data_IF_860142537050
#
_entry.id   IF_860142537050
#
_cell.length_a   1.000
_cell.length_b   1.000
_cell.length_c   1.000
_cell.angle_alpha   90.00
_cell.angle_beta   90.00
_cell.angle_gamma   90.00
#
_symmetry.space_group_name_H-M   'P 1'
#
loop_
_entity.id
_entity.type
_entity.pdbx_description
1 polymer ?
#
# COMPACT_ATOMS: atom_id res chain seq x y z
N UNK A 1 63.42 3.53 3.38
CA UNK A 1 62.62 2.55 4.38
C UNK A 1 62.26 3.28 5.72
N UNK A 2 61.19 3.00 5.85
CA UNK A 2 61.04 2.95 7.29
C UNK A 2 60.86 4.73 8.15
N UNK A 3 58.85 5.03 7.98
CA UNK A 3 58.48 6.27 8.82
C UNK A 3 58.60 5.48 10.07
N UNK A 4 58.32 6.87 11.65
CA UNK A 4 57.15 7.51 11.85
C UNK A 4 57.71 7.77 13.00
N UNK A 5 57.32 9.52 13.28
CA UNK A 5 56.65 10.06 14.24
C UNK A 5 56.24 11.58 14.63
N UNK A 6 54.87 11.78 14.36
CA UNK A 6 54.88 13.41 15.52
C UNK A 6 55.17 14.63 14.82
N UNK A 7 54.43 15.34 14.35
CA UNK A 7 53.61 16.35 15.25
C UNK A 7 53.04 17.17 14.32
N UNK A 8 51.66 17.64 14.96
CA UNK A 8 50.64 18.69 14.88
C UNK A 8 50.56 19.41 14.05
N UNK A 9 49.02 19.73 13.38
CA UNK A 9 47.95 20.66 13.23
C UNK A 9 48.02 20.80 11.67
N UNK A 10 46.60 20.57 11.35
CA UNK A 10 45.48 21.62 10.30
C UNK A 10 44.65 21.86 10.59
N UNK A 11 43.95 22.96 10.89
CA UNK A 11 42.23 23.49 10.15
C UNK A 11 40.98 22.52 10.05
N UNK A 12 40.00 22.37 11.53
CA UNK A 12 38.86 22.90 11.46
C UNK A 12 38.65 23.73 9.80
N UNK A 13 37.91 23.76 8.89
CA UNK A 13 37.09 24.14 7.98
C UNK A 13 36.04 23.64 8.00
N UNK A 14 34.90 22.78 8.68
CA UNK A 14 33.93 22.95 8.50
C UNK A 14 33.02 24.11 7.92
N UNK A 15 32.62 23.75 6.94
CA UNK A 15 31.31 24.14 5.70
C UNK A 15 30.03 23.61 6.80
N UNK A 16 29.52 24.39 7.53
CA UNK A 16 27.66 24.28 7.65
C UNK A 16 27.60 23.69 6.56
N UNK A 17 26.53 22.78 6.28
CA UNK A 17 25.53 22.75 5.26
C UNK A 17 24.06 22.47 5.71
N UNK A 18 23.32 23.29 5.83
CA UNK A 18 21.98 23.14 6.46
C UNK A 18 21.13 23.04 5.56
N UNK A 19 21.13 21.48 5.19
CA UNK A 19 20.00 20.97 4.45
C UNK A 19 19.67 19.45 5.02
N UNK A 20 19.56 18.91 6.02
CA UNK A 20 18.91 17.46 6.54
C UNK A 20 18.46 17.27 7.74
N UNK A 21 16.93 17.95 8.11
CA UNK A 21 16.21 17.77 8.94
C UNK A 21 14.58 17.74 9.13
N UNK A 22 14.30 16.94 8.72
CA UNK A 22 13.05 16.30 9.24
C UNK A 22 12.74 14.82 8.80
N UNK A 23 11.92 14.15 9.80
CA UNK A 23 10.97 13.05 9.17
C UNK A 23 11.97 11.72 9.31
N UNK A 24 12.68 11.58 10.79
CA UNK A 24 12.48 10.32 11.97
C UNK A 24 11.79 10.57 12.58
N UNK A 25 11.10 11.66 12.76
CA UNK A 25 10.21 11.18 14.23
C UNK A 25 8.48 10.85 14.41
N UNK A 26 8.18 10.06 13.00
CA UNK A 26 6.84 9.28 13.01
C UNK A 26 6.65 7.91 12.93
N UNK A 27 7.82 7.27 12.99
CA UNK A 27 7.93 5.70 13.96
C UNK A 27 7.73 5.38 15.79
N UNK A 28 8.36 6.52 15.74
CA UNK A 28 8.39 5.95 17.45
C UNK A 28 7.74 6.96 19.02
N UNK A 29 7.12 7.78 17.86
CA UNK A 29 5.92 8.09 19.13
C UNK A 29 5.17 7.32 20.29
N UNK A 30 5.58 6.32 20.79
CA UNK A 30 4.96 5.84 21.46
C UNK A 30 5.16 6.06 22.89
N UNK A 31 4.98 7.14 23.64
CA UNK A 31 4.77 7.33 25.03
C UNK A 31 5.93 8.14 25.58
N UNK A 32 5.44 9.31 26.41
CA UNK A 32 4.18 9.84 27.05
C UNK A 32 3.77 11.18 27.63
N UNK A 33 3.40 11.86 27.04
CA UNK A 33 3.20 13.65 26.84
C UNK A 33 2.31 13.31 28.65
N UNK A 34 3.13 13.68 29.61
CA UNK A 34 2.60 14.19 30.82
C UNK A 34 1.88 15.16 30.83
N UNK A 35 0.26 14.93 30.80
CA UNK A 35 -0.64 15.26 31.72
C UNK A 35 -1.54 14.79 32.80
N UNK A 36 -0.80 15.21 33.96
CA UNK A 36 -1.64 14.73 35.21
C UNK A 36 -2.78 15.14 34.98
N UNK A 37 -3.82 14.68 34.65
CA UNK A 37 -5.33 14.52 35.07
C UNK A 37 -5.81 13.93 36.15
N UNK A 38 -5.68 14.21 37.72
CA UNK A 38 -6.26 14.04 38.61
C UNK A 38 -7.58 13.40 38.44
N UNK A 39 -8.14 12.46 37.95
CA UNK A 39 -9.54 12.02 37.94
C UNK A 39 -9.85 10.99 39.53
N UNK A 40 -10.52 11.51 39.72
CA UNK A 40 -11.25 10.86 41.52
C UNK A 40 -11.49 9.55 40.96
N UNK A 41 -11.42 8.94 41.28
CA UNK A 41 -11.32 6.90 41.58
C UNK A 41 -12.87 7.25 42.51
N UNK A 42 -13.85 7.44 42.35
CA UNK A 42 -15.08 6.66 42.69
C UNK A 42 -15.56 5.30 42.47
N UNK A 43 -15.32 4.09 43.37
CA UNK A 43 -15.51 2.69 43.06
C UNK A 43 -17.06 2.68 43.18
N UNK A 44 -17.81 1.99 42.50
CA UNK A 44 -18.30 1.05 42.89
C UNK A 44 -18.60 -0.37 41.79
N UNK A 45 -19.00 -1.36 42.86
CA UNK A 45 -18.76 -2.59 42.54
C UNK A 45 -20.06 -2.81 42.04
N UNK A 46 -19.82 -4.36 40.85
CA UNK A 46 -20.79 -4.52 39.68
C UNK A 46 -22.62 -5.36 40.57
N UNK A 47 -23.21 -5.73 39.78
CA UNK A 47 -24.40 -6.11 40.16
C UNK A 47 -24.84 -6.80 38.46
N UNK A 48 -24.78 -8.00 38.48
CA UNK A 48 -25.62 -9.28 38.34
C UNK A 48 -26.31 -9.40 36.58
N UNK A 49 -25.91 -9.93 35.65
CA UNK A 49 -26.33 -11.10 35.10
C UNK A 49 -28.20 -10.72 34.58
N UNK A 50 -28.33 -10.91 33.40
CA UNK A 50 -29.69 -11.98 32.69
C UNK A 50 -29.28 -12.14 31.43
N UNK A 51 -29.46 -13.55 31.51
CA UNK A 51 -29.38 -14.25 30.22
C UNK A 51 -30.55 -14.06 29.05
N UNK A 52 -30.30 -14.05 27.50
CA UNK A 52 -31.40 -14.17 26.58
C UNK A 52 -31.05 -14.80 25.80
N UNK A 53 -31.65 -16.22 25.89
CA UNK A 53 -31.91 -17.39 24.84
C UNK A 53 -32.75 -17.02 23.64
N UNK A 54 -32.18 -17.11 22.30
CA UNK A 54 -33.29 -17.39 21.13
C UNK A 54 -33.01 -18.21 20.11
N UNK A 55 -33.74 -19.25 20.09
CA UNK A 55 -33.76 -20.70 19.65
C UNK A 55 -34.51 -20.00 17.97
N UNK A 56 -33.64 -20.78 16.85
CA UNK A 56 -33.79 -21.02 15.72
C UNK A 56 -35.34 -20.91 14.88
N UNK A 57 -35.36 -20.44 13.66
CA UNK A 57 -36.51 -21.38 12.55
C UNK A 57 -36.15 -21.48 11.08
N UNK A 58 -35.62 -22.57 10.31
CA UNK A 58 -35.64 -22.55 8.96
C UNK A 58 -36.88 -22.17 7.86
N UNK A 59 -36.33 -22.00 6.79
CA UNK A 59 -37.77 -22.39 6.08
C UNK A 59 -36.95 -22.04 4.70
N UNK A 60 -36.46 -23.19 3.65
CA UNK A 60 -36.61 -23.23 2.16
C UNK A 60 -38.16 -23.18 1.29
N UNK A 61 -38.10 -22.23 0.74
CA UNK A 61 -38.80 -22.81 -0.67
C UNK A 61 -38.18 -22.82 -2.11
N UNK A 62 -37.65 -24.01 -2.73
CA UNK A 62 -37.04 -24.24 -3.87
C UNK A 62 -38.59 -24.11 -4.75
N UNK A 63 -39.02 -23.40 -5.70
CA UNK A 63 -39.88 -23.85 -7.30
C UNK A 63 -38.91 -23.69 -7.99
N UNK A 64 -39.05 -24.30 -9.59
CA UNK A 64 -38.65 -24.66 -10.76
C UNK A 64 -39.98 -24.08 -11.66
N UNK A 65 -39.73 -24.17 -12.75
CA UNK A 65 -40.44 -23.59 -14.03
C UNK A 65 -39.87 -23.45 -15.26
N UNK A 66 -40.24 -24.27 -16.35
CA UNK A 66 -39.54 -24.11 -17.73
C UNK A 66 -39.66 -23.41 -18.71
N UNK A 67 -38.98 -23.26 -19.57
CA UNK A 67 -39.12 -22.67 -21.09
C UNK A 67 -40.46 -22.12 -21.75
N UNK A 68 -39.86 -20.99 -22.93
CA UNK A 68 -40.20 -21.21 -23.91
C UNK A 68 -39.01 -20.38 -24.56
N UNK A 69 -39.39 -21.21 -26.07
CA UNK A 69 -38.54 -20.50 -27.42
C UNK A 69 -39.10 -19.88 -28.29
N UNK A 70 -38.27 -18.86 -28.82
CA UNK A 70 -38.42 -19.03 -29.91
C UNK A 70 -38.12 -17.17 -30.94
N UNK A 71 -37.09 -17.44 -31.55
CA UNK A 71 -36.68 -16.38 -32.77
C UNK A 71 -35.67 -15.64 -33.06
N UNK A 72 -34.19 -16.07 -33.94
CA UNK A 72 -33.87 -15.42 -35.22
C UNK A 72 -33.21 -13.99 -34.88
N UNK A 73 -32.40 -13.68 -35.33
CA UNK A 73 -31.39 -13.39 -36.10
C UNK A 73 -30.12 -12.52 -36.15
N UNK A 74 -29.25 -13.69 -36.42
CA UNK A 74 -27.76 -12.83 -36.38
C UNK A 74 -27.28 -12.03 -37.27
N UNK A 75 -26.08 -11.18 -37.28
CA UNK A 75 -25.84 -11.16 -38.39
C UNK A 75 -23.72 -11.81 -37.99
N UNK A 76 -23.27 -12.09 -38.73
CA UNK A 76 -21.99 -12.86 -38.92
C UNK A 76 -21.10 -11.56 -39.05
N UNK A 77 -19.84 -12.04 -38.45
CA UNK A 77 -18.89 -11.38 -38.69
C UNK A 77 -17.59 -12.01 -38.96
N UNK A 78 -16.63 -12.23 -39.91
CA UNK A 78 -15.89 -12.67 -40.24
C UNK A 78 -14.76 -12.94 -39.34
N UNK A 79 -14.35 -14.52 -39.49
CA UNK A 79 -12.97 -15.06 -39.20
C UNK A 79 -12.40 -14.82 -40.06
N UNK A 80 -11.31 -13.80 -40.08
CA UNK A 80 -10.10 -14.04 -40.54
C UNK A 80 -8.95 -14.73 -39.80
N UNK A 81 -9.07 -15.98 -40.41
CA UNK A 81 -7.12 -16.63 -40.17
C UNK A 81 -6.02 -15.93 -40.59
N UNK A 82 -5.77 -15.38 -39.59
CA UNK A 82 -4.09 -15.11 -40.13
C UNK A 82 -2.94 -15.90 -39.44
N UNK A 83 -1.97 -15.70 -40.70
CA UNK A 83 -1.26 -17.06 -41.17
C UNK A 83 0.10 -17.16 -40.14
N UNK A 84 0.73 -18.11 -39.31
CA UNK A 84 1.54 -18.31 -38.56
C UNK A 84 2.66 -18.17 -39.33
N UNK A 85 3.39 -17.22 -39.59
CA UNK A 85 5.00 -17.17 -39.83
C UNK A 85 5.35 -16.78 -38.87
N UNK A 86 6.73 -16.30 -38.03
CA UNK A 86 8.13 -15.22 -38.02
C UNK A 86 7.44 -14.09 -37.48
N UNK A 87 7.50 -13.33 -36.77
CA UNK A 87 7.90 -11.80 -36.11
C UNK A 87 8.60 -11.94 -35.14
N UNK A 88 9.37 -11.66 -34.57
CA UNK A 88 10.19 -11.05 -33.47
C UNK A 88 9.07 -10.10 -32.53
N UNK A 89 9.29 -10.51 -31.08
CA UNK A 89 8.52 -9.66 -30.35
C UNK A 89 8.94 -7.86 -30.37
N UNK A 90 8.39 -6.83 -31.58
CA UNK A 90 8.48 -5.45 -31.23
C UNK A 90 8.18 -5.06 -30.13
N UNK A 91 8.85 -4.62 -29.27
CA UNK A 91 8.67 -3.84 -28.24
C UNK A 91 8.53 -2.51 -28.36
N UNK A 92 6.90 -2.38 -28.83
CA UNK A 92 6.91 -1.23 -28.72
C UNK A 92 6.79 -0.23 -27.77
N UNK A 93 7.84 0.36 -27.57
CA UNK A 93 8.29 1.45 -26.79
C UNK A 93 7.59 2.57 -26.97
N UNK A 94 6.79 2.92 -26.45
CA UNK A 94 6.01 4.17 -26.26
C UNK A 94 6.86 5.07 -25.45
N UNK A 95 7.69 5.77 -25.81
CA UNK A 95 8.47 6.71 -25.25
C UNK A 95 7.61 7.62 -25.08
N UNK A 96 7.01 8.23 -23.98
CA UNK A 96 6.50 8.73 -23.65
C UNK A 96 7.03 10.30 -23.50
N UNK A 97 7.60 11.16 -24.27
CA UNK A 97 8.25 12.25 -24.40
C UNK A 97 6.68 12.98 -23.36
N UNK A 98 7.55 13.20 -22.32
CA UNK A 98 6.66 13.82 -21.14
C UNK A 98 6.62 15.55 -22.28
N UNK A 99 5.38 16.49 -22.35
CA UNK A 99 5.81 17.74 -22.85
C UNK A 99 6.42 18.69 -22.10
N UNK A 100 7.32 18.99 -22.65
CA UNK A 100 8.12 20.27 -21.56
C UNK A 100 7.02 21.17 -21.59
N UNK A 101 7.29 21.19 -19.90
CA UNK A 101 6.21 22.64 -18.69
C UNK A 101 5.21 21.63 -17.87
N UNK A 102 5.40 20.53 -18.00
CA UNK A 102 4.54 19.84 -16.44
C UNK A 102 5.97 20.59 -15.02
N UNK A 103 5.44 21.36 -14.46
CA UNK A 103 6.21 21.65 -13.38
C UNK A 103 6.88 20.25 -12.56
N UNK A 104 7.74 19.95 -12.73
CA UNK A 104 8.55 18.89 -11.40
C UNK A 104 7.84 19.74 -10.29
N UNK A 105 7.03 18.77 -9.54
CA UNK A 105 6.27 19.65 -8.32
C UNK A 105 7.33 19.59 -7.34
N UNK A 106 7.47 21.01 -7.43
CA UNK A 106 8.20 22.18 -5.77
C UNK A 106 7.77 21.04 -4.88
N UNK A 107 8.20 21.37 -3.60
CA UNK A 107 7.73 20.62 -2.44
C UNK A 107 6.55 21.86 -2.05
N UNK A 108 5.64 21.38 -1.76
CA UNK A 108 4.41 22.20 -1.64
C UNK A 108 4.55 23.00 0.10
N UNK A 109 5.08 24.18 -0.57
CA UNK A 109 5.44 25.15 0.76
C UNK A 109 3.84 26.07 1.05
N UNK A 110 3.41 25.68 1.73
CA UNK A 110 1.84 26.67 2.29
C UNK A 110 2.25 27.80 2.95
N UNK A 111 2.13 29.12 2.66
CA UNK A 111 2.05 30.09 3.37
C UNK A 111 1.38 30.18 4.66
N UNK A 112 1.59 30.57 5.80
CA UNK A 112 1.23 30.73 7.00
C UNK A 112 0.06 31.87 6.45
N UNK A 113 -1.21 31.43 7.09
CA UNK A 113 -2.67 32.35 6.78
C UNK A 113 -3.06 32.74 5.20
N UNK A 114 -3.64 31.40 4.83
CA UNK A 114 -3.84 31.52 3.36
C UNK A 114 -5.84 31.45 3.33
N UNK A 115 -6.64 31.99 2.54
CA UNK A 115 -7.68 32.17 2.16
C UNK A 115 -7.89 30.71 2.31
N UNK A 116 -9.59 30.29 1.96
CA UNK A 116 -9.84 29.08 1.41
C UNK A 116 -9.66 28.57 0.02
N UNK A 117 -9.33 27.18 -0.10
CA UNK A 117 -8.52 26.74 -1.35
C UNK A 117 -9.90 26.73 -2.38
N UNK A 118 -9.25 27.16 -3.61
CA UNK A 118 -10.69 27.32 -4.82
C UNK A 118 -9.84 26.03 -5.56
N UNK A 119 -11.08 25.06 -6.48
CA UNK A 119 -11.70 24.24 -7.12
C UNK A 119 -9.94 23.84 -7.68
N UNK A 120 -9.44 24.54 -8.27
CA UNK A 120 -8.06 24.05 -9.27
C UNK A 120 -7.08 24.01 -8.09
N UNK A 121 -7.05 24.89 -7.01
CA UNK A 121 -5.96 24.18 -6.17
C UNK A 121 -5.99 22.96 -5.49
N UNK A 122 -7.06 22.82 -5.38
CA UNK A 122 -7.55 21.23 -4.69
C UNK A 122 -7.29 19.82 -5.93
N UNK A 123 -7.31 20.43 -6.83
CA UNK A 123 -7.24 19.43 -8.15
C UNK A 123 -5.88 19.51 -8.13
N UNK A 124 -5.08 20.37 -8.18
CA UNK A 124 -3.45 20.40 -8.70
C UNK A 124 -3.04 19.61 -7.19
N UNK A 125 -3.07 19.64 -6.11
CA UNK A 125 -2.70 19.06 -4.75
C UNK A 125 -2.91 17.31 -5.28
N UNK A 126 -4.54 17.10 -5.35
CA UNK A 126 -4.55 15.71 -5.78
C UNK A 126 -3.89 15.42 -7.13
N UNK A 127 -3.41 16.21 -7.60
CA UNK A 127 -3.01 15.25 -9.12
C UNK A 127 -1.38 15.32 -8.86
N UNK A 128 -0.99 15.57 -8.01
CA UNK A 128 0.79 15.88 -7.13
C UNK A 128 1.29 15.19 -6.37
N UNK A 129 2.32 15.15 -6.11
CA UNK A 129 3.40 14.65 -5.20
C UNK A 129 3.38 12.95 -5.25
N UNK A 130 2.56 12.36 -6.00
CA UNK A 130 2.94 10.67 -6.53
C UNK A 130 3.72 10.36 -7.39
N UNK A 131 3.48 9.37 -7.62
CA UNK A 131 3.80 8.57 -9.36
C UNK A 131 3.44 9.25 -10.66
N UNK A 132 4.59 8.78 -11.34
CA UNK A 132 2.87 9.19 -13.21
C UNK A 132 1.94 8.42 -13.20
N UNK A 133 0.86 7.44 -12.39
CA UNK A 133 0.07 7.72 -12.16
C UNK A 133 -0.68 8.43 -11.79
N UNK A 134 -0.36 9.81 -11.14
CA UNK A 134 -1.56 10.92 -10.66
C UNK A 134 -1.29 11.88 -11.64
N UNK A 135 -0.59 12.08 -12.43
CA UNK A 135 -0.02 12.96 -13.26
C UNK A 135 -1.06 13.35 -14.10
N UNK A 136 -1.62 14.32 -14.48
CA UNK A 136 -2.71 14.60 -15.44
C UNK A 136 -2.27 14.28 -16.72
N UNK A 137 -2.78 13.82 -17.15
CA UNK A 137 -2.41 13.42 -19.08
C UNK A 137 -3.45 14.56 -19.50
N UNK A 138 -3.34 14.52 -21.15
CA UNK A 138 -3.32 16.15 -22.00
C UNK A 138 -5.02 15.70 -22.15
N UNK A 139 -5.76 14.39 -21.59
CA UNK A 139 -7.12 14.25 -21.40
C UNK A 139 -7.89 14.96 -20.47
N UNK A 140 -7.20 15.71 -19.43
CA UNK A 140 -7.70 16.02 -18.03
C UNK A 140 -8.35 14.60 -17.17
N UNK A 141 -7.32 13.58 -17.40
CA UNK A 141 -7.89 12.88 -16.19
C UNK A 141 -6.41 12.07 -16.83
N UNK A 142 -6.11 11.38 -14.79
CA UNK A 142 -4.86 10.35 -15.29
C UNK A 142 -4.70 9.38 -15.91
N UNK A 143 -3.81 8.90 -15.42
CA UNK A 143 -3.26 7.01 -16.31
C UNK A 143 -4.46 6.22 -16.13
N UNK A 144 -5.54 6.34 -14.25
CA UNK A 144 -6.36 5.59 -14.58
C UNK A 144 -7.73 6.18 -15.07
N UNK A 145 -7.89 7.13 -15.78
CA UNK A 145 -9.32 7.60 -16.52
C UNK A 145 -9.77 8.33 -15.43
N UNK A 146 -9.31 8.89 -14.38
CA UNK A 146 -10.04 9.89 -12.88
C UNK A 146 -9.47 10.82 -13.69
N UNK A 147 -10.38 12.21 -13.34
CA UNK A 147 -10.11 13.89 -12.62
C UNK A 147 -10.00 13.69 -11.78
N UNK A 148 -9.12 15.05 -11.26
CA UNK A 148 -8.93 15.22 -10.00
C UNK A 148 -10.02 15.94 -8.97
N UNK A 149 -11.21 16.02 -9.94
CA UNK A 149 -12.33 16.59 -9.07
C UNK A 149 -13.68 15.60 -9.24
N UNK A 150 -14.98 15.85 -8.46
CA UNK A 150 -15.80 14.94 -8.46
C UNK A 150 -16.39 15.34 -9.95
N UNK A 151 -16.77 13.85 -10.57
CA UNK A 151 -17.63 13.81 -11.97
C UNK A 151 -19.11 13.44 -11.49
N UNK A 152 -19.89 14.80 -12.46
CA UNK A 152 -21.90 14.87 -12.39
C UNK A 152 -21.53 13.55 -13.30
N UNK A 153 -23.28 12.92 -12.94
CA UNK A 153 -23.56 12.46 -13.60
C UNK A 153 -23.38 11.45 -14.80
N UNK A 154 -22.07 11.09 -14.34
CA UNK A 154 -20.89 9.63 -14.34
C UNK A 154 -20.95 8.52 -14.00
N UNK A 155 -21.33 7.30 -14.73
CA UNK A 155 -21.51 6.06 -13.91
C UNK A 155 -20.06 5.60 -14.05
N UNK A 156 -19.49 5.39 -12.90
CA UNK A 156 -18.00 4.96 -12.47
C UNK A 156 -17.89 3.47 -12.54
N UNK A 157 -17.47 2.73 -13.29
CA UNK A 157 -17.27 1.07 -13.09
C UNK A 157 -15.99 0.59 -13.23
N UNK A 158 -15.26 1.51 -12.98
CA UNK A 158 -13.57 1.33 -12.93
C UNK A 158 -13.13 0.97 -11.38
N UNK A 159 -14.39 0.59 -10.70
CA UNK A 159 -13.77 0.65 -9.49
C UNK A 159 -12.51 -0.47 -8.72
N UNK A 160 -11.54 -1.02 -9.40
CA UNK A 160 -10.76 -1.93 -9.02
C UNK A 160 -9.29 -1.70 -9.29
N UNK A 161 -9.59 -0.24 -9.82
CA UNK A 161 -8.26 0.30 -10.62
C UNK A 161 -7.99 1.94 -9.82
N UNK A 162 -8.64 2.96 -10.03
CA UNK A 162 -8.55 4.22 -9.33
C UNK A 162 -10.13 4.50 -9.64
N UNK A 163 -10.48 5.81 -8.69
CA UNK A 163 -11.82 6.52 -8.62
C UNK A 163 -11.75 7.85 -8.89
N UNK A 164 -12.57 8.59 -9.06
CA UNK A 164 -12.24 10.28 -9.13
C UNK A 164 -13.38 10.32 -7.70
N UNK A 165 -12.94 11.25 -7.07
CA UNK A 165 -12.73 11.70 -5.86
C UNK A 165 -14.42 11.82 -5.95
N UNK A 166 -15.20 11.34 -4.55
CA UNK A 166 -16.45 11.95 -4.18
C UNK A 166 -16.98 13.50 -3.77
N UNK A 167 -18.00 14.28 -4.08
CA UNK A 167 -18.09 15.46 -3.58
C UNK A 167 -17.69 15.46 -2.39
N UNK A 168 -18.31 14.84 -1.20
CA UNK A 168 -17.66 15.06 0.04
C UNK A 168 -16.10 14.97 0.25
N UNK A 169 -15.46 13.45 -0.03
CA UNK A 169 -13.89 13.67 -0.11
C UNK A 169 -13.22 14.76 -0.71
N UNK A 170 -14.25 15.47 -1.86
CA UNK A 170 -12.88 16.32 -2.49
C UNK A 170 -13.36 17.91 -1.60
N UNK A 171 -14.38 18.09 -1.22
CA UNK A 171 -14.90 19.06 0.17
C UNK A 171 -13.89 18.82 1.24
N UNK A 172 -13.86 17.75 1.96
CA UNK A 172 -12.64 16.92 2.61
C UNK A 172 -11.24 17.63 2.53
N UNK A 173 -11.34 17.75 1.30
CA UNK A 173 -9.54 18.00 0.80
C UNK A 173 -9.27 19.09 0.76
N UNK A 174 -10.54 19.77 0.75
CA UNK A 174 -10.33 21.37 0.73
C UNK A 174 -10.15 21.97 1.55
N UNK A 175 -11.26 21.17 2.92
CA UNK A 175 -11.12 21.86 3.88
C UNK A 175 -9.31 21.35 5.06
N UNK A 176 -9.42 20.24 4.48
CA UNK A 176 -7.42 19.75 5.36
C UNK A 176 -6.61 20.78 4.27
N UNK A 177 -6.86 21.20 3.12
CA UNK A 177 -5.82 21.75 2.54
C UNK A 177 -5.83 23.27 2.98
N UNK A 178 -7.14 23.87 3.39
CA UNK A 178 -7.07 25.18 4.03
C UNK A 178 -6.68 25.47 5.84
N UNK A 179 -6.41 24.38 6.36
CA UNK A 179 -6.33 24.13 7.90
C UNK A 179 -4.57 23.82 7.73
N UNK A 180 -3.75 22.97 6.43
CA UNK A 180 -2.92 22.69 6.37
C UNK A 180 -1.83 24.48 6.40
N UNK A 181 -2.37 25.08 5.42
CA UNK A 181 -2.12 26.23 5.18
C UNK A 181 -2.69 27.61 6.64
N UNK A 182 -2.91 27.25 7.52
CA UNK A 182 -3.53 28.35 8.77
C UNK A 182 -2.00 27.57 9.95
N UNK A 183 -1.24 26.57 9.86
CA UNK A 183 0.15 26.22 10.67
C UNK A 183 1.34 26.05 9.63
N UNK A 184 2.49 25.90 10.87
CA UNK A 184 3.46 25.25 9.87
C UNK A 184 3.30 24.29 9.34
N UNK A 185 3.76 23.94 8.14
CA UNK A 185 3.64 22.83 7.19
C UNK A 185 4.14 21.25 8.13
N UNK A 186 4.70 21.23 8.84
CA UNK A 186 5.27 19.74 9.38
C UNK A 186 4.36 19.48 10.45
N UNK A 187 4.07 20.33 11.45
CA UNK A 187 3.52 20.09 12.08
C UNK A 187 1.71 20.29 12.00
N UNK A 188 1.03 21.09 11.05
CA UNK A 188 -0.12 20.76 10.38
C UNK A 188 -0.42 19.51 9.56
N UNK A 189 0.03 18.64 9.43
CA UNK A 189 0.49 17.70 8.10
C UNK A 189 0.98 16.40 9.36
N UNK A 190 1.46 16.93 9.57
CA UNK A 190 1.86 15.62 11.26
C UNK A 190 0.49 15.26 12.23
N UNK A 191 -0.24 16.73 12.23
CA UNK A 191 -1.86 16.43 13.02
C UNK A 191 -2.88 15.82 12.40
N UNK A 192 -2.58 16.12 10.95
CA UNK A 192 -3.87 15.79 9.78
C UNK A 192 -3.37 13.80 9.43
N UNK A 193 -2.39 13.78 9.46
CA UNK A 193 -1.96 12.16 9.27
C UNK A 193 -2.58 11.40 10.33
N UNK A 194 -2.38 12.16 11.74
CA UNK A 194 -2.53 11.24 12.62
C UNK A 194 -4.25 11.24 12.88
N UNK A 195 -4.82 12.47 12.48
CA UNK A 195 -6.38 12.56 12.19
C UNK A 195 -7.03 11.06 11.41
N UNK A 196 -5.89 10.77 10.38
CA UNK A 196 -6.56 10.00 9.42
C UNK A 196 -6.20 8.65 10.18
N UNK A 197 -5.10 8.65 10.90
CA UNK A 197 -4.83 7.26 11.24
C UNK A 197 -5.91 6.54 12.50
N UNK A 198 -6.17 8.16 12.95
CA UNK A 198 -7.09 7.85 14.32
C UNK A 198 -8.70 7.34 13.49
N UNK A 199 -9.31 7.82 12.56
CA UNK A 199 -10.76 7.61 11.66
C UNK A 199 -10.33 6.45 11.35
N UNK A 200 -9.72 5.73 10.50
CA UNK A 200 -9.11 4.33 10.17
C UNK A 200 -9.33 3.42 11.42
N UNK A 201 -8.71 3.78 12.51
CA UNK A 201 -8.39 2.50 13.42
C UNK A 201 -9.92 2.77 13.88
N UNK A 202 -11.08 3.28 13.83
CA UNK A 202 -12.00 3.42 14.14
C UNK A 202 -12.86 2.69 13.72
N UNK A 203 -13.05 3.24 11.99
CA UNK A 203 -13.82 2.39 11.25
C UNK A 203 -13.32 1.88 11.06
N UNK A 204 -12.15 0.72 10.88
CA UNK A 204 -11.69 -0.51 10.90
C UNK A 204 -12.20 -1.66 12.10
N UNK A 205 -12.16 -0.54 13.55
CA UNK A 205 -11.99 -1.78 14.09
C UNK A 205 -10.98 -2.05 15.12
N UNK A 206 -10.17 -1.48 14.60
CA UNK A 206 -8.70 -2.37 14.79
C UNK A 206 -7.85 -2.87 15.91
N UNK A 207 -7.73 -3.63 16.66
CA UNK A 207 -7.43 -3.79 17.99
C UNK A 207 -6.41 -2.53 18.64
N UNK A 208 -6.32 -2.18 19.56
CA UNK A 208 -5.68 -2.04 20.45
C UNK A 208 -4.34 -1.91 20.59
N UNK A 209 -3.47 -0.88 20.36
CA UNK A 209 -1.84 -1.11 19.89
C UNK A 209 -1.43 -1.69 18.86
N UNK A 210 -1.74 -1.72 17.64
CA UNK A 210 -2.03 -1.94 16.75
C UNK A 210 -1.39 -0.50 15.83
N UNK A 211 -0.92 -0.36 14.80
CA UNK A 211 -0.40 0.52 13.90
C UNK A 211 -0.91 0.95 12.83
N UNK A 212 -1.05 1.88 12.26
CA UNK A 212 -1.25 2.35 10.85
C UNK A 212 0.00 2.93 10.34
N UNK A 213 0.35 2.33 8.75
CA UNK A 213 1.10 3.66 8.02
C UNK A 213 0.52 3.94 6.99
N UNK A 214 0.78 4.94 6.11
CA UNK A 214 0.00 6.30 5.52
C UNK A 214 0.60 6.09 4.55
N UNK A 215 0.25 5.20 3.47
CA UNK A 215 1.22 4.87 1.87
C UNK A 215 0.60 5.52 0.71
N UNK A 216 1.26 6.24 0.05
CA UNK A 216 1.12 7.26 -1.27
C UNK A 216 0.15 6.02 -2.24
N UNK A 217 0.22 4.76 -2.23
CA UNK A 217 -0.24 3.81 -3.16
C UNK A 217 -0.38 2.50 -2.70
N UNK A 218 -1.02 1.56 -2.97
CA UNK A 218 -1.29 0.34 -2.47
C UNK A 218 0.23 -0.41 -3.02
N UNK A 219 0.40 0.32 -4.05
CA UNK A 219 1.73 -0.66 -4.75
C UNK A 219 3.35 0.29 -3.41
N UNK A 220 2.86 1.50 -3.30
CA UNK A 220 3.99 2.16 -1.59
C UNK A 220 3.71 1.16 -0.77
N UNK A 221 2.23 0.70 -0.71
CA UNK A 221 2.74 -0.35 0.97
C UNK A 221 3.41 -1.48 0.70
N UNK A 222 3.91 -2.20 -0.49
CA UNK A 222 4.64 -3.04 -0.27
C UNK A 222 5.92 -3.23 0.29
N UNK A 223 6.19 -1.46 -0.03
CA UNK A 223 7.63 -1.61 1.06
C UNK A 223 7.40 -2.04 2.38
N UNK A 224 6.64 -2.12 2.84
CA UNK A 224 6.09 -1.64 4.36
C UNK A 224 6.50 -2.98 4.82
N UNK A 225 5.70 -4.26 4.23
CA UNK A 225 6.58 -5.34 5.06
C UNK A 225 7.74 -5.68 4.80
N UNK A 226 8.35 -5.62 3.65
CA UNK A 226 9.73 -5.46 3.55
C UNK A 226 10.97 -5.33 4.35
N UNK A 227 10.08 -3.28 4.96
CA UNK A 227 11.15 -2.63 5.78
C UNK A 227 10.81 -3.09 6.96
N UNK A 228 9.87 -3.74 7.24
CA UNK A 228 9.46 -4.32 9.02
C UNK A 228 10.23 -5.78 9.00
N UNK A 229 10.53 -6.02 7.75
CA UNK A 229 11.21 -7.64 8.14
C UNK A 229 12.71 -7.36 8.20
N UNK A 230 12.99 -6.24 7.29
CA UNK A 230 14.46 -5.90 7.10
C UNK A 230 15.20 -5.44 8.82
N UNK A 231 14.02 -4.61 8.88
CA UNK A 231 14.10 -3.93 10.46
C UNK A 231 14.46 -4.77 11.78
N UNK A 232 13.38 -5.46 11.72
CA UNK A 232 13.67 -7.35 12.96
C UNK A 232 14.52 -7.97 12.54
N UNK A 233 15.22 -8.19 11.22
CA UNK A 233 16.13 -9.25 11.18
C UNK A 233 17.36 -8.80 9.92
N UNK A 234 17.95 -7.80 10.66
CA UNK A 234 19.06 -6.94 9.77
C UNK A 234 20.13 -7.82 8.74
N UNK A 235 20.50 -8.78 9.23
CA UNK A 235 21.16 -9.55 8.66
C UNK A 235 20.60 -10.75 7.58
N UNK A 236 19.56 -11.57 7.84
CA UNK A 236 18.58 -12.14 6.87
C UNK A 236 18.75 -11.82 5.90
N UNK A 237 18.56 -12.55 4.67
CA UNK A 237 18.15 -12.63 2.82
C UNK A 237 16.44 -12.66 3.46
N UNK A 238 16.02 -12.29 2.37
CA UNK A 238 14.34 -11.97 2.42
C UNK A 238 13.54 -12.80 1.41
N UNK A 239 12.96 -14.12 1.56
CA UNK A 239 12.63 -14.71 0.37
C UNK A 239 11.02 -13.47 0.71
N UNK A 240 10.82 -13.36 -0.29
CA UNK A 240 9.29 -11.90 -0.88
C UNK A 240 8.47 -12.68 -1.95
N UNK A 241 7.64 -12.85 -1.26
CA UNK A 241 6.83 -14.11 -2.46
C UNK A 241 5.17 -13.08 -2.02
N UNK A 242 5.14 -12.70 -3.70
CA UNK A 242 3.95 -12.22 -4.29
C UNK A 242 2.81 -13.34 -5.20
N UNK A 243 1.14 -12.88 -4.72
CA UNK A 243 0.76 -13.99 -5.08
C UNK A 243 -0.13 -13.03 -6.56
N UNK A 244 -0.90 -14.02 -7.11
CA UNK A 244 -2.28 -13.45 -7.67
C UNK A 244 -1.62 -12.40 -8.90
N UNK A 245 -0.51 -12.30 -9.58
CA UNK A 245 -0.17 -11.75 -10.52
C UNK A 245 -0.70 -11.49 -11.46
N UNK A 246 -1.20 -10.22 -11.79
CA UNK A 246 -1.99 -9.95 -13.03
C UNK A 246 -3.59 -9.51 -12.12
N UNK A 247 -3.64 -9.68 -10.78
CA UNK A 247 -5.04 -9.63 -10.43
C UNK A 247 -4.80 -8.32 -9.43
N UNK A 248 -3.40 -8.08 -8.56
CA UNK A 248 -2.96 -6.43 -8.51
C UNK A 248 -2.80 -5.60 -8.72
N UNK A 249 -2.20 -4.43 -8.66
CA UNK A 249 -1.12 -3.35 -9.15
C UNK A 249 -0.61 -4.06 -9.70
N UNK A 250 0.18 -3.21 -11.47
CA UNK A 250 0.99 -3.67 -11.90
C UNK A 250 2.38 -3.77 -10.91
N UNK A 251 2.50 -2.79 -10.68
CA UNK A 251 3.78 -2.41 -9.76
C UNK A 251 4.21 -2.96 -8.90
N UNK A 252 3.15 -4.15 -8.03
CA UNK A 252 3.00 -4.60 -6.91
C UNK A 252 4.24 -5.54 -7.00
N UNK A 253 4.59 -6.62 -7.89
CA UNK A 253 5.71 -7.43 -8.15
C UNK A 253 7.24 -6.39 -7.84
N UNK A 254 7.73 -5.25 -8.97
CA UNK A 254 8.70 -4.72 -8.29
C UNK A 254 9.22 -4.61 -7.28
N UNK A 255 7.87 -3.58 -6.64
CA UNK A 255 7.76 -2.88 -5.30
C UNK A 255 8.10 -4.26 -3.79
N UNK A 256 7.09 -5.42 -4.22
CA UNK A 256 7.35 -6.77 -3.23
C UNK A 256 8.89 -6.69 -3.76
N UNK A 257 9.46 -6.78 -4.49
CA UNK A 257 11.13 -7.50 -4.80
C UNK A 257 11.95 -6.14 -4.15
N UNK A 258 11.39 -5.06 -3.74
CA UNK A 258 11.95 -4.16 -2.45
C UNK A 258 13.16 -2.86 -3.72
N UNK A 259 12.28 -3.30 -5.35
CA UNK A 259 12.66 -2.40 -6.65
C UNK A 259 11.89 -1.11 -6.60
N UNK A 260 12.35 -0.88 -7.65
CA UNK A 260 11.68 0.56 -8.12
C UNK A 260 10.18 0.13 -9.16
N UNK A 261 9.73 0.50 -8.88
CA UNK A 261 8.43 -0.14 -10.35
C UNK A 261 7.45 1.49 -10.70
N UNK A 262 8.09 2.58 -10.48
CA UNK A 262 8.29 3.81 -11.47
C UNK A 262 9.10 4.11 -11.76
N UNK A 263 9.29 5.18 -13.09
CA UNK A 263 10.63 6.11 -13.01
C UNK A 263 10.52 7.50 -12.21
N UNK A 264 9.06 7.81 -11.97
CA UNK A 264 8.88 8.52 -11.16
C UNK A 264 8.27 8.56 -9.34
N UNK A 265 9.46 8.66 -8.43
CA UNK A 265 9.24 8.56 -7.00
C UNK A 265 8.23 9.09 -6.42
N UNK A 266 7.70 9.46 -5.60
CA UNK A 266 6.93 10.36 -4.89
C UNK A 266 8.28 10.97 -4.08
N UNK A 267 7.99 12.45 -3.50
CA UNK A 267 9.43 12.85 -2.07
C UNK A 267 10.81 13.13 -3.18
N UNK A 268 11.30 12.67 -4.82
CA UNK A 268 11.75 13.38 -5.20
C UNK A 268 12.01 13.37 -6.60
N UNK A 269 11.29 14.28 -6.96
CA UNK A 269 11.07 14.44 -8.25
C UNK A 269 11.82 15.31 -9.17
N UNK A 270 12.84 14.54 -9.82
CA UNK A 270 13.46 14.82 -11.04
C UNK A 270 14.60 13.65 -11.21
N UNK A 271 14.54 13.11 -10.31
CA UNK A 271 15.78 11.88 -9.95
C UNK A 271 15.11 10.53 -10.66
N UNK A 272 14.59 10.77 -12.04
CA UNK A 272 14.04 9.53 -13.26
C UNK A 272 15.14 8.10 -12.40
N UNK A 273 14.15 7.58 -11.87
CA UNK A 273 14.63 5.74 -11.35
C UNK A 273 14.05 4.74 -12.96
N UNK A 274 14.93 3.90 -13.08
CA UNK A 274 14.99 2.39 -13.56
C UNK A 274 14.16 1.64 -13.17
N UNK A 275 12.96 1.36 -13.99
CA UNK A 275 11.75 0.30 -13.34
C UNK A 275 12.42 -1.27 -12.85
N UNK A 276 12.64 -1.64 -12.05
CA UNK A 276 12.96 -2.92 -11.51
C UNK A 276 14.24 -2.69 -10.82
N UNK A 277 15.15 -1.92 -10.82
CA UNK A 277 16.05 -1.49 -10.00
C UNK A 277 15.99 -1.33 -8.63
N UNK A 278 16.77 -2.22 -7.67
CA UNK A 278 16.57 -1.82 -6.25
C UNK A 278 16.45 -0.59 -5.78
N UNK A 279 15.48 -0.63 -4.82
CA UNK A 279 15.77 0.67 -3.75
C UNK A 279 16.80 0.78 -2.61
N UNK A 280 17.60 1.91 -2.55
CA UNK A 280 18.56 1.52 -1.51
C UNK A 280 18.13 1.48 -0.28
N UNK A 281 18.33 0.29 0.85
CA UNK A 281 17.97 -0.25 2.12
C UNK A 281 17.73 -1.23 1.52
N UNK A 282 16.91 -1.66 0.74
CA UNK A 282 16.31 -3.42 0.56
C UNK A 282 17.15 -3.82 -0.18
N UNK A 283 18.23 -4.98 -0.01
CA UNK A 283 19.16 -5.93 -0.17
C UNK A 283 19.18 -7.20 0.12
N UNK A 284 19.18 -8.22 -0.54
CA UNK A 284 19.41 -9.33 -0.45
C UNK A 284 17.68 -10.09 -0.22
N UNK A 285 16.87 -9.64 -1.30
CA UNK A 285 16.04 -10.16 -1.50
C UNK A 285 15.60 -10.67 -2.68
N UNK A 286 15.25 -12.27 -2.80
CA UNK A 286 14.85 -13.15 -3.28
C UNK A 286 13.17 -13.04 -3.51
N UNK A 287 12.61 -12.84 -5.16
CA UNK A 287 11.44 -12.65 -5.25
C UNK A 287 10.73 -13.65 -6.12
N UNK A 288 9.54 -14.28 -5.55
CA UNK A 288 8.85 -15.16 -5.91
C UNK A 288 7.39 -14.33 -6.49
N UNK A 289 7.26 -14.33 -7.65
CA UNK A 289 5.92 -14.07 -8.37
C UNK A 289 5.24 -15.51 -8.34
N UNK A 290 4.09 -15.53 -8.33
CA UNK A 290 3.29 -16.58 -8.10
C UNK A 290 1.91 -16.15 -9.24
N UNK A 291 1.87 -16.52 -10.84
CA UNK A 291 0.63 -15.69 -11.33
C UNK A 291 -0.54 -16.32 -10.60
N UNK A 292 -1.65 -14.87 -11.14
CA UNK A 292 -3.16 -15.36 -10.61
C UNK A 292 -3.63 -16.97 -11.28
N UNK A 293 -3.50 -17.29 -12.78
CA UNK A 293 -4.09 -18.08 -13.24
C UNK A 293 -3.21 -18.62 -14.02
N UNK A 294 -3.15 -19.95 -14.40
CA UNK A 294 -2.28 -20.77 -15.53
C UNK A 294 -2.81 -20.36 -17.07
N UNK A 295 -2.06 -21.32 -17.72
CA UNK A 295 -2.00 -20.73 -19.47
C UNK A 295 -3.89 -20.87 -19.79
N UNK A 296 -4.14 -21.77 -19.30
CA UNK A 296 -5.61 -22.55 -19.47
C UNK A 296 -6.31 -21.49 -19.02
N UNK A 297 -6.31 -19.98 -17.98
CA UNK A 297 -7.30 -19.76 -17.16
C UNK A 297 -7.55 -20.08 -15.90
N UNK A 298 -7.46 -21.09 -15.53
CA UNK A 298 -7.50 -21.56 -14.43
C UNK A 298 -7.07 -20.74 -13.07
N UNK A 299 -7.07 -21.25 -12.05
CA UNK A 299 -6.54 -20.23 -10.83
C UNK A 299 -5.54 -21.51 -10.65
N UNK A 300 -4.14 -20.06 -10.35
CA UNK A 300 -3.53 -21.15 -9.95
C UNK A 300 -3.83 -21.62 -8.11
N UNK A 301 -3.23 -22.85 -7.75
CA UNK A 301 -2.95 -22.91 -6.47
C UNK A 301 -1.61 -22.56 -6.10
N UNK A 302 -1.97 -21.15 -5.26
CA UNK A 302 -0.32 -20.42 -4.59
C UNK A 302 0.74 -21.06 -3.84
N UNK A 303 -0.23 -21.91 -2.28
CA UNK A 303 0.92 -22.69 -1.68
C UNK A 303 1.51 -23.59 -2.60
N UNK A 304 1.10 -24.65 -3.40
CA UNK A 304 1.53 -25.70 -4.36
C UNK A 304 2.59 -25.23 -4.79
N UNK A 305 2.15 -24.08 -6.07
CA UNK A 305 3.78 -23.34 -6.90
C UNK A 305 4.48 -22.80 -6.00
N UNK A 306 4.14 -22.46 -4.94
CA UNK A 306 5.41 -21.81 -3.88
C UNK A 306 6.21 -23.08 -3.58
N UNK A 307 5.61 -24.30 -3.00
CA UNK A 307 6.49 -25.31 -2.65
C UNK A 307 7.18 -25.79 -3.55
N UNK A 308 6.95 -26.12 -4.80
CA UNK A 308 7.67 -26.07 -5.95
C UNK A 308 8.69 -25.55 -5.84
N UNK A 309 8.69 -23.97 -6.05
CA UNK A 309 9.45 -22.89 -6.46
C UNK A 309 10.83 -23.05 -5.42
N UNK A 310 10.07 -23.25 -4.07
CA UNK A 310 10.94 -23.55 -2.71
C UNK A 310 12.01 -25.09 -2.85
N UNK A 311 11.10 -25.84 -3.55
CA UNK A 311 12.15 -27.20 -3.38
C UNK A 311 13.74 -26.84 -4.69
N UNK A 312 13.34 -25.85 -5.85
CA UNK A 312 14.22 -25.66 -6.37
C UNK A 312 15.57 -24.34 -5.99
N UNK A 313 15.04 -23.74 -4.98
CA UNK A 313 16.14 -22.81 -4.03
C UNK A 313 16.95 -23.31 -2.98
N UNK A 314 17.97 -22.30 -2.95
CA UNK A 314 18.96 -22.87 -2.33
C UNK A 314 18.39 -22.98 -0.82
N UNK A 315 18.52 -23.96 0.43
CA UNK A 315 18.30 -23.82 1.60
C UNK A 315 19.34 -22.81 1.99
N UNK A 316 18.42 -21.92 3.19
CA UNK A 316 18.89 -21.00 3.93
C UNK A 316 18.14 -20.83 5.29
N UNK A 317 19.26 -21.46 6.33
CA UNK A 317 18.35 -21.37 7.60
C UNK A 317 18.14 -20.32 8.63
N UNK A 318 18.38 -19.30 7.55
CA UNK A 318 18.36 -17.99 8.30
C UNK A 318 17.12 -16.94 7.79
N UNK A 319 16.37 -17.16 6.66
CA UNK A 319 15.84 -16.60 5.79
C UNK A 319 14.82 -16.34 6.10
N UNK A 320 14.56 -15.17 6.10
CA UNK A 320 12.87 -14.56 6.50
C UNK A 320 11.91 -14.28 5.33
N UNK A 321 10.77 -15.18 5.27
CA UNK A 321 9.79 -15.33 4.57
C UNK A 321 8.65 -13.82 5.12
N UNK A 322 8.36 -13.20 3.70
CA UNK A 322 7.50 -12.10 3.78
C UNK A 322 6.23 -12.20 2.51
N UNK A 323 5.19 -13.17 2.94
CA UNK A 323 4.12 -13.80 2.01
C UNK A 323 2.74 -12.81 2.22
N UNK A 324 2.69 -12.57 0.94
CA UNK A 324 1.40 -12.01 0.38
C UNK A 324 -0.01 -12.99 0.25
N UNK A 325 -1.09 -13.09 0.77
CA UNK A 325 -2.13 -13.91 0.74
C UNK A 325 -3.10 -12.82 -0.29
N UNK A 326 -3.59 -12.79 -0.98
CA UNK A 326 -4.37 -11.80 -1.97
C UNK A 326 -6.02 -12.08 -1.82
N UNK A 327 -6.75 -11.36 -1.01
CA UNK A 327 -8.31 -11.43 -0.88
C UNK A 327 -8.69 -10.22 -1.15
N UNK A 328 -9.94 -10.67 -2.45
CA UNK A 328 -10.99 -10.27 -2.92
C UNK A 328 -9.92 -9.43 -4.09
N UNK A 329 -9.62 -10.11 -4.94
CA UNK A 329 -8.83 -10.04 -6.01
C UNK A 329 -10.07 -9.01 -7.30
N UNK A 330 -9.50 -8.34 -8.09
CA UNK A 330 -9.73 -7.97 -9.67
C UNK A 330 -11.07 -8.28 -9.95
N UNK A 331 -10.77 -9.92 -10.52
CA UNK A 331 -12.25 -10.50 -10.12
C UNK A 331 -12.76 -11.96 -8.97
N UNK A 332 -12.45 -11.04 -8.10
CA UNK A 332 -13.35 -11.73 -7.06
C UNK A 332 -13.23 -12.84 -6.08
N UNK A 333 -11.76 -13.69 -6.48
CA UNK A 333 -10.97 -14.99 -5.66
C UNK A 333 -10.05 -14.51 -4.90
N UNK A 334 -9.80 -15.23 -4.05
CA UNK A 334 -8.96 -15.00 -3.08
C UNK A 334 -7.81 -15.98 -3.03
N UNK A 335 -6.52 -15.86 -2.22
CA UNK A 335 -5.40 -17.13 -3.03
C UNK A 335 -5.76 -18.05 -1.53
N UNK A 336 -5.28 -18.94 -1.07
CA UNK A 336 -5.12 -20.07 0.11
C UNK A 336 -3.69 -19.58 0.48
N UNK A 337 -3.87 -19.64 2.00
CA UNK A 337 -2.47 -19.58 2.97
C UNK A 337 -1.28 -19.81 2.63
N UNK A 338 -0.36 -18.95 2.00
CA UNK A 338 1.02 -19.14 1.58
C UNK A 338 1.78 -19.84 2.44
N UNK A 339 1.65 -19.88 3.66
CA UNK A 339 2.30 -20.40 5.01
C UNK A 339 2.04 -21.94 5.15
N UNK A 340 1.57 -22.67 4.78
CA UNK A 340 0.93 -23.88 4.29
C UNK A 340 1.55 -24.49 3.99
N UNK A 341 2.59 -24.34 2.52
CA UNK A 341 3.96 -24.29 1.84
C UNK A 341 5.05 -24.08 2.67
N UNK A 342 5.35 -23.48 3.96
CA UNK A 342 6.40 -23.55 4.48
C UNK A 342 6.74 -24.89 5.69
N UNK A 343 7.79 -25.13 5.99
CA UNK A 343 7.76 -25.83 7.02
C UNK A 343 8.01 -25.65 8.70
N UNK A 344 7.40 -25.65 9.59
CA UNK A 344 7.26 -25.21 10.72
C UNK A 344 8.31 -24.28 11.20
N UNK A 345 9.35 -24.60 10.86
CA UNK A 345 10.54 -23.49 11.13
C UNK A 345 11.08 -22.34 10.20
N UNK A 346 10.53 -22.58 9.67
CA UNK A 346 9.91 -20.91 8.28
C UNK A 346 9.24 -20.50 8.25
N UNK A 347 7.62 -20.65 8.96
CA UNK A 347 6.90 -20.59 9.35
C UNK A 347 6.92 -19.38 10.67
N UNK A 348 7.42 -20.16 11.20
CA UNK A 348 8.16 -19.22 12.60
C UNK A 348 8.82 -17.73 12.45
N UNK A 349 9.58 -17.85 11.40
CA UNK A 349 10.30 -16.70 10.18
C UNK A 349 9.02 -15.85 9.10
N UNK A 350 8.73 -16.15 9.33
CA UNK A 350 6.90 -15.96 8.57
C UNK A 350 6.46 -14.72 8.40
N UNK A 351 6.84 -13.31 8.07
CA UNK A 351 5.55 -12.24 8.20
C UNK A 351 4.58 -12.75 7.23
N UNK A 352 3.57 -12.94 7.85
CA UNK A 352 2.00 -12.63 6.76
C UNK A 352 1.76 -11.40 6.03
N UNK A 353 1.49 -10.98 5.27
CA UNK A 353 0.58 -10.16 4.75
C UNK A 353 -0.43 -10.05 3.88
N UNK A 354 -1.71 -9.59 4.28
CA UNK A 354 -2.51 -9.67 3.34
C UNK A 354 -2.81 -8.60 2.78
N UNK A 355 -3.33 -8.90 1.39
CA UNK A 355 -3.05 -7.53 0.28
C UNK A 355 -4.84 -7.90 0.36
N UNK A 356 -5.69 -6.70 0.73
CA UNK A 356 -6.70 -6.08 1.25
C UNK A 356 -7.20 -5.16 0.19
N UNK A 357 -6.46 -4.70 -0.58
CA UNK A 357 -6.48 -3.33 -1.25
C UNK A 357 -8.11 -3.11 -2.34
N UNK A 358 -7.94 -4.26 -2.57
CA UNK A 358 -9.40 -3.86 -3.06
C UNK A 358 -10.46 -3.77 -2.65
N UNK A 359 -10.40 -4.33 -1.09
CA UNK A 359 -11.71 -4.23 -0.33
C UNK A 359 -13.03 -4.44 -0.37
N UNK A 360 -13.28 -6.00 -1.06
CA UNK A 360 -14.45 -6.41 -2.12
C UNK A 360 -14.56 -7.02 -0.19
N UNK A 361 -14.59 -6.96 0.50
CA UNK A 361 -14.78 -7.46 1.68
C UNK A 361 -15.52 -6.94 3.13
N UNK A 362 -16.25 -7.54 4.01
CA UNK A 362 -16.37 -7.12 5.41
C UNK A 362 -15.38 -5.85 6.04
N UNK A 363 -15.72 -4.97 6.35
CA UNK A 363 -14.56 -4.05 6.66
C UNK A 363 -14.14 -4.98 8.35
N UNK A 364 -14.53 -5.84 9.28
CA UNK A 364 -14.08 -6.85 10.40
C UNK A 364 -13.37 -7.32 9.54
N UNK A 365 -13.15 -7.95 8.72
CA UNK A 365 -11.90 -8.68 7.87
C UNK A 365 -10.54 -8.36 8.01
N UNK A 366 -10.53 -6.65 7.78
CA UNK A 366 -9.46 -5.69 8.51
C UNK A 366 -8.78 -6.43 9.97
N UNK A 367 -9.66 -5.90 10.59
CA UNK A 367 -9.57 -6.27 12.76
C UNK A 367 -9.20 -7.84 12.43
N UNK A 368 -9.70 -8.83 12.34
CA UNK A 368 -9.75 -10.12 12.19
C UNK A 368 -7.98 -10.66 12.00
N UNK A 369 -8.03 -10.29 10.65
CA UNK A 369 -6.48 -10.53 9.65
C UNK A 369 -5.39 -9.48 10.84
N UNK A 370 -5.36 -8.27 11.57
CA UNK A 370 -4.26 -7.71 12.26
C UNK A 370 -4.33 -8.41 13.43
N UNK A 371 -5.69 -9.10 14.19
CA UNK A 371 -5.25 -9.60 15.39
C UNK A 371 -5.04 -11.15 15.21
N UNK A 372 -4.59 -12.12 13.84
CA UNK A 372 -4.18 -12.90 13.83
C UNK A 372 -2.86 -13.01 13.57
N UNK A 373 -2.52 -11.46 13.38
CA UNK A 373 -0.85 -11.08 13.31
C UNK A 373 -0.29 -11.02 11.70
N UNK A 374 -0.95 -10.85 11.19
CA UNK A 374 -0.73 -10.22 9.36
C UNK A 374 -0.97 -9.12 9.63
N UNK A 375 0.18 -8.55 8.74
CA UNK A 375 0.19 -6.86 8.16
C UNK A 375 -1.10 -7.09 7.24
N UNK A 376 -1.74 -5.86 7.16
CA UNK A 376 -3.20 -5.64 6.26
C UNK A 376 -2.63 -4.71 5.39
N UNK A 377 -2.65 -5.06 3.96
CA UNK A 377 -2.71 -3.89 2.56
C UNK A 377 -4.04 -3.15 2.27
N UNK A 378 -4.16 -2.20 2.57
CA UNK A 378 -5.71 -1.39 2.31
C UNK A 378 -5.40 -0.03 0.70
N UNK A 379 -6.56 0.20 0.14
CA UNK A 379 -6.31 1.44 -0.76
C UNK A 379 -7.37 1.86 -0.58
N UNK A 380 -7.90 3.45 -0.49
CA UNK A 380 -8.92 4.18 -0.53
C UNK A 380 -9.61 4.59 -1.52
N UNK A 381 -8.38 4.54 -2.85
CA UNK A 381 -8.60 4.87 -4.02
C UNK A 381 -9.67 3.98 -4.89
N UNK A 382 -10.05 2.95 -4.22
CA UNK A 382 -10.73 1.46 -5.62
C UNK A 382 -11.76 1.51 -4.66
N UNK A 383 -12.47 0.65 -4.64
CA UNK A 383 -13.76 0.18 -4.06
C UNK A 383 -14.89 1.30 -2.75
N UNK A 384 -13.85 2.19 -2.22
CA UNK A 384 -14.13 3.23 -1.21
C UNK A 384 -14.09 4.67 -2.04
N UNK A 385 -13.80 4.53 -3.50
CA UNK A 385 -13.98 5.93 -3.90
C UNK A 385 -13.04 7.27 -3.26
N UNK A 386 -12.26 6.84 -1.95
CA UNK A 386 -11.43 7.78 -1.88
C UNK A 386 -10.66 8.61 -3.30
N UNK A 387 -10.12 9.46 -3.04
CA UNK A 387 -9.14 10.10 -4.35
C UNK A 387 -7.83 8.71 -4.38
N UNK A 388 -7.44 8.93 -6.11
CA UNK A 388 -6.13 8.36 -5.77
C UNK A 388 -5.34 8.40 -5.34
N UNK A 389 -4.15 7.38 -4.61
CA UNK A 389 -2.74 7.86 -3.91
C UNK A 389 -3.51 7.72 -2.40
N UNK A 390 -4.65 7.44 -2.42
CA UNK A 390 -5.04 7.27 -0.72
C UNK A 390 -4.63 5.17 -0.57
N UNK A 391 -3.68 4.84 0.34
CA UNK A 391 -3.74 3.53 0.71
C UNK A 391 -3.02 4.02 2.51
N UNK A 392 -2.87 2.32 3.08
CA UNK A 392 -2.49 1.93 3.99
C UNK A 392 -1.76 0.81 4.84
N UNK A 393 -1.14 0.33 5.81
CA UNK A 393 -0.40 -0.47 6.03
C UNK A 393 -1.34 -1.09 7.88
N UNK A 394 -1.89 -1.56 7.71
CA UNK A 394 -2.11 -2.41 9.14
C UNK A 394 -1.04 -2.81 9.39
N UNK A 395 0.07 -2.75 10.91
CA UNK A 395 0.71 -3.22 11.56
C UNK A 395 0.18 -4.27 12.79
N UNK A 396 0.10 -5.21 13.09
CA UNK A 396 -0.29 -6.20 14.03
C UNK A 396 0.68 -5.92 15.50
N UNK A 397 -0.53 -6.19 16.83
CA UNK A 397 0.25 -5.94 17.67
C UNK A 397 1.75 -6.44 18.20
N UNK A 398 1.46 -7.25 17.95
CA UNK A 398 2.68 -8.35 17.77
C UNK A 398 4.53 -7.92 17.35
N UNK A 399 4.10 -6.91 16.21
CA UNK A 399 5.19 -6.79 15.16
C UNK A 399 5.40 -5.00 16.01
N UNK A 400 4.36 -4.54 16.24
CA UNK A 400 4.57 -3.10 16.89
C UNK A 400 5.69 -3.27 18.11
N UNK A 401 4.81 -4.45 19.10
CA UNK A 401 5.76 -4.84 19.88
C UNK A 401 7.36 -5.02 19.64
N UNK A 402 7.47 -6.01 18.90
CA UNK A 402 8.81 -6.37 18.35
C UNK A 402 9.59 -5.09 17.99
N UNK A 403 9.15 -4.55 17.69
CA UNK A 403 9.76 -2.75 16.32
C UNK A 403 10.22 -2.22 17.69
N UNK A 404 9.07 -1.78 18.68
CA UNK A 404 9.43 -0.69 19.73
C UNK A 404 10.65 -1.73 20.75
N UNK A 405 10.62 -3.10 21.10
CA UNK A 405 11.60 -3.54 21.41
C UNK A 405 12.71 -3.65 21.20
N UNK A 406 12.76 -3.68 19.79
CA UNK A 406 13.96 -3.78 18.42
C UNK A 406 14.63 -2.61 18.51
N UNK A 407 14.17 -1.13 18.67
CA UNK A 407 14.14 -0.31 17.97
C UNK A 407 15.71 0.38 18.15
N UNK A 408 16.47 -0.19 18.99
CA UNK A 408 18.14 0.05 19.23
C UNK A 408 18.92 -0.15 18.02
N UNK A 409 18.71 -1.07 16.91
CA UNK A 409 19.47 -2.02 15.74
C UNK A 409 18.84 -1.09 14.18
N UNK A 410 18.14 -0.39 13.81
CA UNK A 410 17.39 -0.24 12.85
C UNK A 410 18.13 1.02 12.16
N UNK A 411 18.74 0.26 11.26
CA UNK A 411 19.25 1.63 10.00
C UNK A 411 17.82 2.11 9.39
N UNK A 412 18.22 3.14 9.31
CA UNK A 412 17.14 4.49 8.85
C UNK A 412 16.87 3.86 7.21
N UNK A 413 15.90 3.99 6.83
CA UNK A 413 15.36 3.64 5.66
C UNK A 413 14.87 5.08 5.00
N UNK A 414 15.82 4.82 3.48
CA UNK A 414 16.77 5.94 2.92
C UNK A 414 16.08 6.71 2.49
N UNK A 415 15.68 7.70 2.28
CA UNK A 415 15.08 9.50 1.93
C UNK A 415 14.46 9.05 0.58
#
# INVERSE_FOLDING_TARGET
>A
MAHELSSSRRSLGAKFDASSHLFFALLLSAAPLGVSLSIVTELRRPARQSQCTVHMSSSFLEEGGEEHAAGKRSPVMSLATLDRTTTQPRTLRHVVTLPDGVPLSKPLVLPTSRPAPCKSEVSDVLASGGDSRVVMCASGANAYHCPPHPVDGAIVRGSCTGSPPTEIGFRSAAEVLHRLGQAPAASAVGMEMEGVRRRLHAALKLPQGSAIVLTASGTCAEYIPLAIARQLNPTASILSVHTAEGETGSGGVWACGGKYFNTMVPLDPGSSREEGTGVPGFHDIDLIAIPARDASGRQVDAPAALAEALRLKAHDEERVFVLRDVVGTKTGFETDDLAAALAPEQRERAYKVVDLCQMRKPLGDVAKHAAYGSMVLLTGSKFFQGSAFSAAVVVPVDIVTKLKEGAAAAPPLPA
#
